data_IF_118648026814
#
_entry.id   IF_118648026814
#
_cell.length_a   1.000
_cell.length_b   1.000
_cell.length_c   1.000
_cell.angle_alpha   90.00
_cell.angle_beta   90.00
_cell.angle_gamma   90.00
#
_symmetry.space_group_name_H-M   'P 1'
#
loop_
_entity.id
_entity.type
_entity.pdbx_description
1 polymer ?
#
# COMPACT_ATOMS: atom_id res chain seq x y z
N UNK A 1 18.85 25.56 3.25
CA UNK A 1 18.81 24.15 3.04
C UNK A 1 17.03 23.10 3.21
N UNK A 2 17.25 22.58 2.11
CA UNK A 2 15.46 22.13 2.12
C UNK A 2 15.40 20.94 3.35
N UNK A 3 15.08 20.93 4.10
CA UNK A 3 15.25 19.85 5.10
C UNK A 3 14.14 18.98 4.58
N UNK A 4 14.55 17.38 4.01
CA UNK A 4 13.61 16.40 4.10
C UNK A 4 12.91 16.05 4.31
N UNK A 5 11.60 15.76 4.40
CA UNK A 5 10.29 15.39 5.44
C UNK A 5 9.41 14.02 5.08
N UNK A 6 9.33 13.36 6.15
CA UNK A 6 8.49 12.01 5.91
C UNK A 6 7.46 12.72 6.36
N UNK A 7 6.12 12.83 5.08
CA UNK A 7 4.94 12.84 6.06
C UNK A 7 4.20 11.19 6.69
N UNK A 8 3.37 11.65 7.85
CA UNK A 8 2.73 10.11 8.14
C UNK A 8 2.05 10.74 8.91
N UNK A 9 0.37 9.94 8.55
CA UNK A 9 -1.15 10.30 9.36
C UNK A 9 -0.66 9.09 10.76
N UNK A 10 -1.29 10.20 11.91
CA UNK A 10 -1.36 10.00 13.39
C UNK A 10 -1.53 8.72 14.03
N UNK A 11 -0.64 8.10 14.13
CA UNK A 11 -0.53 6.16 14.69
C UNK A 11 0.83 5.88 14.91
N UNK A 12 0.80 5.07 16.15
CA UNK A 12 2.42 4.68 17.00
C UNK A 12 2.78 3.63 15.92
N UNK A 13 2.53 2.83 15.50
CA UNK A 13 3.00 2.20 14.18
C UNK A 13 3.50 3.19 13.14
N UNK A 14 2.86 3.62 12.63
CA UNK A 14 3.35 4.47 11.29
C UNK A 14 4.47 4.98 12.23
N UNK A 15 4.56 6.34 13.02
CA UNK A 15 5.61 6.89 13.73
C UNK A 15 6.73 6.22 14.29
N UNK A 16 6.82 4.65 14.23
CA UNK A 16 7.93 3.83 14.41
C UNK A 16 8.70 3.53 13.17
N UNK A 17 7.79 3.71 11.95
CA UNK A 17 8.21 3.15 10.70
C UNK A 17 8.83 4.35 10.61
N UNK A 18 8.55 5.60 10.36
CA UNK A 18 9.15 6.74 10.04
C UNK A 18 10.76 7.13 10.41
N UNK A 19 10.30 7.02 12.07
CA UNK A 19 11.98 7.22 12.85
C UNK A 19 12.59 6.07 12.74
N UNK A 20 12.45 4.80 12.12
CA UNK A 20 13.31 3.79 11.45
C UNK A 20 13.88 4.24 10.67
N UNK A 21 12.84 4.66 9.52
CA UNK A 21 13.69 4.94 8.36
C UNK A 21 14.64 6.18 8.71
N UNK A 22 14.38 7.32 9.51
CA UNK A 22 14.91 8.71 9.61
C UNK A 22 16.27 8.10 9.73
N UNK A 23 16.35 7.42 10.85
CA UNK A 23 17.10 6.79 11.36
C UNK A 23 18.52 5.82 10.76
N UNK A 24 17.73 5.23 9.70
CA UNK A 24 18.10 4.11 8.88
C UNK A 24 19.65 5.13 7.98
N UNK A 25 18.34 6.19 7.80
CA UNK A 25 18.90 7.25 6.41
C UNK A 25 19.90 8.31 7.47
N UNK A 26 19.85 8.57 8.23
CA UNK A 26 20.73 9.38 9.24
C UNK A 26 22.21 8.35 9.36
N UNK A 27 22.53 7.19 9.75
CA UNK A 27 23.27 5.93 9.63
C UNK A 27 24.20 5.56 8.87
N UNK A 28 23.49 5.54 7.73
CA UNK A 28 23.55 4.89 6.30
C UNK A 28 24.05 5.98 5.07
N UNK A 29 23.45 6.98 5.08
CA UNK A 29 23.68 7.74 4.34
C UNK A 29 23.77 9.05 4.48
N UNK A 30 24.19 9.71 5.92
CA UNK A 30 24.24 10.86 6.30
C UNK A 30 23.06 11.98 5.56
N UNK A 31 22.05 11.20 5.56
CA UNK A 31 20.73 12.43 5.22
C UNK A 31 19.96 12.43 6.54
N UNK A 32 19.59 13.70 6.65
CA UNK A 32 18.85 14.67 7.98
C UNK A 32 17.19 14.75 7.14
N UNK A 33 16.10 13.78 7.84
CA UNK A 33 14.90 14.01 7.70
C UNK A 33 14.51 14.40 8.77
N UNK A 34 13.30 15.44 9.02
CA UNK A 34 12.24 15.34 9.61
C UNK A 34 11.01 14.67 9.64
N UNK A 35 10.58 14.48 10.64
CA UNK A 35 8.92 13.31 10.54
C UNK A 35 8.29 14.45 10.86
N UNK A 36 6.96 14.36 9.71
CA UNK A 36 5.58 15.48 9.95
C UNK A 36 4.74 14.67 10.50
N UNK A 37 4.19 14.56 11.36
CA UNK A 37 2.81 14.28 12.09
C UNK A 37 2.11 15.26 11.62
N UNK A 38 0.87 14.46 10.85
CA UNK A 38 -0.59 15.47 10.75
C UNK A 38 -1.75 13.97 10.58
N UNK A 39 -3.00 14.90 11.45
CA UNK A 39 -4.64 14.39 11.53
C UNK A 39 -4.71 13.19 10.57
N UNK A 40 -5.55 12.39 10.37
CA UNK A 40 -5.89 11.87 9.11
C UNK A 40 -6.82 12.69 8.12
N UNK A 41 -7.45 13.56 8.39
CA UNK A 41 -7.95 14.31 7.61
C UNK A 41 -7.08 15.52 6.92
N UNK A 42 -6.56 16.23 7.60
CA UNK A 42 -5.63 16.83 6.83
C UNK A 42 -4.19 15.99 6.20
N UNK A 43 -3.76 14.63 7.04
CA UNK A 43 -3.08 14.52 5.89
C UNK A 43 -3.09 13.70 4.59
N UNK A 44 -4.88 13.32 4.22
CA UNK A 44 -5.35 13.08 3.01
C UNK A 44 -5.70 14.13 2.28
N UNK A 45 -5.75 15.26 2.89
CA UNK A 45 -5.74 16.60 1.65
C UNK A 45 -4.38 17.19 1.48
N UNK A 46 -3.73 16.82 3.03
CA UNK A 46 -1.72 17.27 2.02
C UNK A 46 -1.39 16.24 1.03
N UNK A 47 -1.99 14.85 1.34
CA UNK A 47 -1.32 13.72 0.29
C UNK A 47 -1.93 14.27 -1.17
N UNK A 48 -3.48 14.44 -1.23
CA UNK A 48 -4.41 15.05 -2.30
C UNK A 48 -3.79 15.71 -2.94
N UNK A 49 -2.95 17.44 -2.40
CA UNK A 49 -2.79 18.22 -2.85
C UNK A 49 -1.11 17.96 -3.44
N UNK A 50 -0.37 17.22 -3.14
CA UNK A 50 1.00 16.81 -3.37
C UNK A 50 1.94 17.56 -2.31
N UNK A 51 1.68 17.85 -1.29
CA UNK A 51 1.91 19.10 -0.23
C UNK A 51 3.45 18.39 0.80
N UNK A 52 3.66 17.25 -0.46
CA UNK A 52 5.06 16.51 1.03
C UNK A 52 5.88 16.34 0.10
N UNK A 53 7.06 15.83 0.32
CA UNK A 53 8.20 15.05 -0.18
C UNK A 53 8.46 13.36 -0.30
N UNK A 54 7.96 12.98 0.80
CA UNK A 54 8.15 11.76 1.32
C UNK A 54 6.67 11.48 1.86
N UNK A 55 5.75 10.70 1.50
CA UNK A 55 4.76 10.15 2.42
C UNK A 55 5.09 8.50 2.49
N UNK A 56 4.33 8.62 4.15
CA UNK A 56 4.25 6.87 4.49
C UNK A 56 2.67 6.83 4.25
N UNK A 57 2.41 5.87 3.17
CA UNK A 57 1.21 5.46 2.56
C UNK A 57 0.92 3.81 2.98
N UNK A 58 -0.09 3.60 2.69
CA UNK A 58 -0.34 2.08 2.47
C UNK A 58 -1.72 2.11 1.88
N UNK A 59 -2.00 0.94 1.32
CA UNK A 59 -3.02 0.48 0.49
C UNK A 59 -3.77 -0.85 0.68
N UNK A 60 -5.16 -0.75 1.17
CA UNK A 60 -5.85 -2.21 1.36
C UNK A 60 -6.23 -2.66 0.29
N UNK A 61 -5.91 -3.79 -0.45
CA UNK A 61 -6.60 -3.90 -1.81
C UNK A 61 -8.24 -4.39 -1.82
N UNK A 62 -9.18 -3.58 -2.50
CA UNK A 62 -11.01 -3.71 -2.76
C UNK A 62 -11.03 -5.39 -3.22
N UNK A 63 -10.34 -5.93 -3.86
CA UNK A 63 -10.11 -7.12 -4.51
C UNK A 63 -8.98 -7.49 -4.35
N UNK A 64 -9.18 -9.37 -4.48
CA UNK A 64 -7.97 -10.33 -5.05
C UNK A 64 -7.85 -10.22 -6.57
N UNK A 65 -6.95 -9.50 -6.58
CA UNK A 65 -5.93 -9.47 -7.90
C UNK A 65 -4.69 -8.16 -8.22
N UNK A 66 -3.63 -8.26 -8.92
CA UNK A 66 -2.51 -7.88 -8.46
C UNK A 66 -2.89 -5.96 -9.24
N UNK A 67 -4.22 -5.99 -10.04
CA UNK A 67 -4.30 -4.88 -10.52
C UNK A 67 -4.77 -3.82 -9.75
N UNK A 68 -5.19 -4.55 -8.60
CA UNK A 68 -6.09 -3.60 -7.42
C UNK A 68 -4.54 -2.54 -6.93
N UNK A 69 -3.42 -2.77 -6.80
CA UNK A 69 -1.98 -2.39 -6.71
C UNK A 69 -1.53 -1.60 -7.45
N UNK A 70 -1.71 -1.86 -9.33
CA UNK A 70 -1.16 -1.33 -9.91
C UNK A 70 -1.91 -0.11 -10.59
N UNK A 71 -3.15 -0.22 -10.61
CA UNK A 71 -3.69 0.59 -11.33
C UNK A 71 -3.95 1.97 -10.71
N UNK A 72 -3.18 2.00 -9.40
CA UNK A 72 -3.13 3.66 -8.55
C UNK A 72 -2.46 4.11 -9.12
N UNK A 73 -1.14 3.62 -9.93
CA UNK A 73 -0.15 4.72 -10.67
C UNK A 73 -0.52 5.21 -11.71
N UNK A 74 -1.63 4.70 -12.69
CA UNK A 74 -1.93 5.42 -13.62
C UNK A 74 -1.50 6.71 -13.52
N UNK A 75 -1.60 7.31 -14.88
CA UNK A 75 -1.89 9.15 -15.00
C UNK A 75 -2.54 9.48 -14.72
N UNK A 76 -2.82 10.58 -14.18
CA UNK A 76 -3.63 11.20 -13.58
C UNK A 76 -5.14 10.35 -12.92
N UNK A 77 -4.99 9.38 -12.27
CA UNK A 77 -5.89 8.50 -11.44
C UNK A 77 -6.02 8.94 -10.04
N UNK A 78 -7.09 8.85 -10.03
CA UNK A 78 -8.05 9.61 -8.64
C UNK A 78 -7.03 9.03 -7.36
N UNK A 79 -6.48 7.97 -7.44
CA UNK A 79 -5.38 7.33 -7.07
C UNK A 79 -3.69 7.78 -6.46
N UNK A 80 -3.67 8.23 -7.71
CA UNK A 80 -2.13 8.52 -8.04
C UNK A 80 -1.81 9.17 -6.95
N UNK A 81 -1.16 9.54 -5.91
CA UNK A 81 -0.24 10.40 -5.09
C UNK A 81 0.66 11.01 -5.40
N UNK A 82 1.27 10.30 -6.04
CA UNK A 82 2.54 10.59 -6.38
C UNK A 82 3.08 11.27 -7.57
N UNK A 83 2.51 11.94 -8.51
CA UNK A 83 2.39 12.58 -9.50
C UNK A 83 3.42 12.11 -10.34
N UNK A 84 3.57 10.74 -10.69
CA UNK A 84 4.37 9.74 -11.83
C UNK A 84 3.43 9.67 -12.52
N UNK A 85 3.65 9.45 -13.73
CA UNK A 85 2.85 9.36 -15.19
C UNK A 85 3.81 8.47 -15.98
N UNK A 86 3.45 7.59 -16.41
CA UNK A 86 4.41 6.71 -17.77
C UNK A 86 2.95 6.39 -18.26
N UNK A 87 3.25 6.68 -19.67
CA UNK A 87 2.02 5.95 -20.66
C UNK A 87 2.56 4.73 -21.12
N UNK A 88 3.47 4.01 -21.39
CA UNK A 88 3.76 2.84 -21.17
C UNK A 88 3.32 1.73 -20.11
N UNK A 89 3.49 2.04 -19.16
CA UNK A 89 2.91 1.68 -17.83
C UNK A 89 1.04 1.68 -17.76
N UNK A 90 0.64 2.75 -18.34
CA UNK A 90 -0.88 3.06 -18.41
C UNK A 90 -1.46 2.00 -19.37
N UNK A 91 -0.57 1.88 -20.52
CA UNK A 91 -1.02 0.88 -21.82
C UNK A 91 -0.81 -0.17 -21.13
N UNK A 92 0.16 -0.92 -20.67
CA UNK A 92 -0.01 -2.12 -19.89
C UNK A 92 -1.22 -2.38 -19.08
N UNK A 93 -1.46 -1.32 -18.21
CA UNK A 93 -2.65 -1.65 -17.42
C UNK A 93 -3.83 -1.87 -18.01
N UNK A 94 -4.16 -0.59 -19.32
CA UNK A 94 -5.44 -0.17 -19.12
C UNK A 94 -5.94 -0.93 -20.30
N UNK A 95 -4.61 -1.58 -20.96
CA UNK A 95 -5.32 -1.99 -22.61
C UNK A 95 -4.92 -3.20 -22.81
N UNK A 96 -3.81 -3.51 -22.38
CA UNK A 96 -2.77 -4.99 -22.66
C UNK A 96 -3.54 -6.06 -21.68
N UNK A 97 -3.36 -5.79 -20.20
CA UNK A 97 -3.69 -6.94 -19.72
C UNK A 97 -4.93 -7.14 -19.16
N UNK A 98 -5.98 -6.52 -19.58
CA UNK A 98 -7.58 -6.57 -20.06
C UNK A 98 -7.66 -7.29 -21.34
N UNK A 99 -6.79 -7.07 -22.14
CA UNK A 99 -7.14 -8.18 -23.34
C UNK A 99 -6.69 -9.58 -23.47
N UNK A 100 -5.45 -9.80 -22.40
CA UNK A 100 -5.21 -11.06 -22.70
C UNK A 100 -6.08 -12.05 -22.36
N UNK A 101 -6.67 -13.31 -22.52
CA UNK A 101 -7.47 -14.38 -21.45
C UNK A 101 -6.58 -15.14 -21.03
N UNK A 102 -5.42 -15.54 -21.10
CA UNK A 102 -4.51 -16.32 -20.42
C UNK A 102 -3.94 -15.64 -19.12
N UNK A 103 -4.18 -16.29 -18.08
CA UNK A 103 -4.11 -15.88 -16.34
C UNK A 103 -2.64 -15.47 -16.54
N UNK A 104 -1.65 -16.58 -16.86
CA UNK A 104 -0.17 -16.56 -16.65
C UNK A 104 0.73 -15.23 -17.95
N UNK A 105 -0.26 -15.31 -18.80
CA UNK A 105 0.16 -14.28 -19.64
C UNK A 105 0.21 -12.64 -19.16
N UNK A 106 -1.17 -12.48 -18.16
CA UNK A 106 -1.56 -11.42 -17.61
C UNK A 106 -0.60 -11.14 -16.40
N UNK A 107 -0.84 -11.88 -15.43
CA UNK A 107 0.37 -12.17 -14.28
C UNK A 107 2.02 -11.58 -15.14
N UNK A 108 2.61 -11.87 -16.37
CA UNK A 108 3.76 -11.22 -16.72
C UNK A 108 3.89 -9.69 -17.24
N UNK A 109 2.66 -9.25 -17.53
CA UNK A 109 2.15 -7.87 -18.11
C UNK A 109 2.33 -7.40 -17.15
N UNK A 110 2.01 -7.36 -15.22
CA UNK A 110 1.75 -7.13 -14.26
C UNK A 110 3.07 -7.06 -13.83
N UNK A 111 3.74 -7.99 -14.01
CA UNK A 111 5.28 -7.97 -13.32
C UNK A 111 6.05 -6.56 -14.16
N UNK A 112 5.76 -6.70 -15.68
CA UNK A 112 6.35 -5.97 -16.31
C UNK A 112 6.07 -4.68 -16.16
N UNK A 113 4.82 -4.11 -15.59
CA UNK A 113 4.25 -3.00 -15.29
C UNK A 113 5.15 -2.62 -14.11
N UNK A 114 4.96 -3.51 -12.83
CA UNK A 114 5.34 -3.32 -11.96
C UNK A 114 7.17 -3.02 -11.91
N UNK A 115 8.18 -4.02 -12.68
CA UNK A 115 9.02 -3.55 -12.79
C UNK A 115 9.73 -2.15 -13.32
N UNK A 116 8.89 -1.51 -13.80
CA UNK A 116 8.72 -0.36 -14.64
C UNK A 116 8.36 0.79 -13.10
N UNK A 117 7.20 0.34 -12.83
CA UNK A 117 7.19 1.56 -11.68
C UNK A 117 8.39 1.45 -10.54
N UNK A 118 8.85 0.33 -10.38
CA UNK A 118 10.16 0.26 -9.03
C UNK A 118 11.15 0.73 -9.56
N UNK A 119 11.43 0.93 -11.25
CA UNK A 119 12.74 1.09 -11.72
C UNK A 119 12.81 2.88 -11.40
N UNK A 120 11.67 3.57 -11.99
CA UNK A 120 11.41 5.10 -11.86
C UNK A 120 11.00 5.18 -10.30
N UNK A 121 10.86 4.56 -9.56
CA UNK A 121 11.04 4.63 -7.76
C UNK A 121 9.97 5.65 -7.26
N UNK A 122 8.94 5.98 -7.82
CA UNK A 122 7.70 6.77 -7.57
C UNK A 122 7.31 6.00 -6.22
N UNK A 123 7.78 4.77 -5.92
CA UNK A 123 7.29 4.28 -4.44
C UNK A 123 8.51 3.58 -3.89
N UNK A 124 8.14 3.29 -2.26
CA UNK A 124 9.50 2.40 -2.26
C UNK A 124 8.73 1.79 -0.87
N UNK A 125 8.20 0.15 -1.71
CA UNK A 125 7.83 -0.60 -0.94
C UNK A 125 8.56 -1.21 0.57
N UNK A 126 7.75 -0.97 1.42
CA UNK A 126 8.25 -1.56 2.89
C UNK A 126 8.03 -2.89 3.40
N UNK A 127 6.73 -3.24 3.54
CA UNK A 127 6.45 -4.40 4.01
C UNK A 127 4.66 -4.82 3.04
N UNK A 128 4.45 -5.68 3.52
CA UNK A 128 2.64 -6.23 3.42
C UNK A 128 2.43 -6.32 4.85
N UNK A 129 0.97 -5.82 4.93
CA UNK A 129 0.44 -6.05 6.54
C UNK A 129 0.24 -7.58 6.41
N UNK A 130 0.08 -7.78 7.82
CA UNK A 130 -0.67 -9.25 7.78
C UNK A 130 -1.24 -9.21 9.58
N UNK A 131 -2.38 -9.56 9.73
CA UNK A 131 -3.49 -9.98 10.43
C UNK A 131 -3.12 -10.90 11.09
N UNK A 132 -2.87 -10.87 13.02
CA UNK A 132 -3.14 -11.65 13.63
C UNK A 132 -4.09 -11.35 14.47
N UNK A 133 -5.05 -12.98 14.62
CA UNK A 133 -6.03 -13.25 15.27
C UNK A 133 -5.77 -14.19 16.38
N UNK A 134 -6.25 -13.86 17.29
CA UNK A 134 -6.71 -15.02 18.92
C UNK A 134 -7.94 -15.26 18.82
N UNK A 135 -7.95 -16.35 18.33
CA UNK A 135 -9.89 -17.02 18.26
C UNK A 135 -9.83 -18.15 19.11
N UNK A 136 -10.70 -18.26 20.02
CA UNK A 136 -11.35 -18.86 21.05
C UNK A 136 -11.30 -20.15 20.68
N UNK A 137 -11.00 -21.72 20.68
CA UNK A 137 -11.24 -22.67 19.97
C UNK A 137 -12.15 -23.59 19.97
N UNK A 138 -13.57 -22.62 21.09
CA UNK A 138 -14.70 -22.80 21.29
C UNK A 138 -15.45 -22.13 19.82
N UNK A 139 -14.76 -21.09 19.46
CA UNK A 139 -15.74 -20.43 18.23
C UNK A 139 -15.50 -21.20 16.65
N UNK A 140 -16.32 -21.77 16.39
CA UNK A 140 -16.20 -22.48 14.93
C UNK A 140 -17.12 -21.78 13.47
N UNK A 141 -16.59 -21.94 12.64
CA UNK A 141 -16.63 -21.20 11.65
C UNK A 141 -16.42 -19.80 11.50
N UNK A 142 -14.99 -19.69 11.69
CA UNK A 142 -14.73 -18.47 11.56
C UNK A 142 -13.57 -18.27 10.82
N UNK A 143 -13.76 -17.97 9.69
CA UNK A 143 -12.97 -18.10 8.31
C UNK A 143 -11.90 -17.02 8.07
N UNK A 144 -10.60 -16.53 8.00
CA UNK A 144 -10.40 -15.13 7.42
C UNK A 144 -9.44 -15.27 5.74
N UNK A 145 -9.89 -14.57 5.31
CA UNK A 145 -9.63 -14.90 4.07
C UNK A 145 -8.30 -13.24 3.79
N UNK A 146 -8.03 -13.51 2.32
CA UNK A 146 -6.77 -13.07 2.08
C UNK A 146 -7.34 -10.77 2.26
N UNK A 147 -8.74 -10.63 1.87
CA UNK A 147 -9.00 -9.48 2.36
C UNK A 147 -9.57 -9.05 3.49
N UNK A 148 -9.00 -9.76 4.36
CA UNK A 148 -9.13 -9.75 6.07
C UNK A 148 -10.61 -9.36 6.49
N UNK A 149 -11.65 -10.01 5.42
CA UNK A 149 -12.92 -9.69 5.62
C UNK A 149 -13.89 -10.92 6.96
N UNK A 150 -13.89 -10.74 7.73
CA UNK A 150 -15.27 -11.85 8.55
C UNK A 150 -16.62 -11.75 7.91
N UNK A 151 -17.01 -13.34 7.92
CA UNK A 151 -18.27 -12.89 8.04
C UNK A 151 -18.75 -14.17 8.55
N UNK A 152 -19.54 -12.82 9.53
CA UNK A 152 -20.03 -13.03 11.25
C UNK A 152 -21.16 -14.07 11.24
N UNK A 153 -21.86 -14.35 10.07
CA UNK A 153 -23.58 -14.63 10.07
C UNK A 153 -23.38 -16.28 10.15
N UNK A 154 -22.27 -16.96 9.95
CA UNK A 154 -22.57 -18.36 10.03
C UNK A 154 -21.47 -18.88 11.24
N UNK A 155 -21.05 -18.08 12.15
CA UNK A 155 -19.89 -18.36 13.40
C UNK A 155 -21.20 -18.65 14.81
N UNK A 156 -20.60 -19.47 14.98
CA UNK A 156 -21.12 -20.33 16.19
C UNK A 156 -20.05 -20.54 17.22
N UNK A 157 -20.87 -20.62 18.67
CA UNK A 157 -19.97 -21.26 19.53
C UNK A 157 -20.49 -23.00 20.11
N UNK A 158 -19.28 -23.67 20.48
CA UNK A 158 -19.03 -24.96 20.60
C UNK A 158 -19.38 -25.22 21.82
N UNK A 159 -20.31 -25.70 22.54
CA UNK A 159 -19.96 -25.96 24.17
C UNK A 159 -18.71 -26.95 24.49
N UNK A 160 -18.15 -26.65 25.30
CA UNK A 160 -17.02 -27.85 25.87
C UNK A 160 -17.84 -28.37 27.21
N UNK A 161 -17.70 -29.67 26.80
CA UNK A 161 -18.10 -31.07 27.83
C UNK A 161 -17.35 -31.11 28.86
#
# INVERSE_FOLDING_TARGET
>A
VYKRQILYNTNEGHRKIAVAIQEMWKQNLNVDIQILNQEWKVYLDSESAGEYQISRAGWIGDYVDPNNFLDMFICNGGNNRTGWCNQEYDNLILKVAPAVKSHEERLEIFQTAETMLLNDMPVIPIYTYTSIQLIDPSVKNFDSNIMNHAYYKDIYLEEQD
#
